data_IF_512720222168
#
_entry.id   IF_512720222168
#
_cell.length_a   1.000
_cell.length_b   1.000
_cell.length_c   1.000
_cell.angle_alpha   90.00
_cell.angle_beta   90.00
_cell.angle_gamma   90.00
#
_symmetry.space_group_name_H-M   'P 1'
#
loop_
_entity.id
_entity.type
_entity.pdbx_description
1 polymer ?
#
# COMPACT_ATOMS: atom_id res chain seq x y z
N UNK A 1 -13.98 -14.35 25.36
CA UNK A 1 -12.75 -14.22 24.81
C UNK A 1 -13.06 -14.24 23.94
N UNK A 2 -13.06 -13.63 22.47
CA UNK A 2 -13.04 -13.30 21.61
C UNK A 2 -11.90 -14.31 21.04
N UNK A 3 -12.44 -15.06 20.06
CA UNK A 3 -11.19 -16.69 19.42
C UNK A 3 -10.04 -15.66 18.49
N UNK A 4 -9.05 -14.95 18.75
CA UNK A 4 -8.49 -14.21 17.79
C UNK A 4 -7.45 -15.20 17.29
N UNK A 5 -8.03 -14.90 15.81
CA UNK A 5 -7.36 -15.64 14.59
C UNK A 5 -6.29 -15.04 14.25
N UNK A 6 -5.26 -15.19 14.67
CA UNK A 6 -3.73 -14.47 13.97
C UNK A 6 -3.76 -14.48 12.72
N UNK A 7 -3.78 -15.49 11.94
CA UNK A 7 -3.98 -14.86 10.62
C UNK A 7 -5.01 -14.32 9.92
N UNK A 8 -6.23 -14.51 10.30
CA UNK A 8 -7.21 -13.20 10.47
C UNK A 8 -7.37 -11.69 10.40
N UNK A 9 -6.07 -11.56 11.66
CA UNK A 9 -5.81 -10.26 11.70
C UNK A 9 -4.65 -9.97 11.04
N UNK A 10 -4.06 -10.71 11.13
CA UNK A 10 -3.06 -10.31 10.10
C UNK A 10 -3.13 -10.04 8.43
N UNK A 11 -4.00 -10.85 8.14
CA UNK A 11 -4.78 -10.19 6.50
C UNK A 11 -5.33 -9.09 6.51
N UNK A 12 -5.92 -8.92 7.71
CA UNK A 12 -6.63 -7.55 7.70
C UNK A 12 -5.37 -6.46 7.88
N UNK A 13 -4.40 -6.60 8.51
CA UNK A 13 -3.11 -5.80 8.95
C UNK A 13 -2.62 -5.47 7.42
N UNK A 14 -2.72 -6.32 6.52
CA UNK A 14 -2.25 -6.10 5.01
C UNK A 14 -3.19 -5.69 4.19
N UNK A 15 -4.43 -5.84 4.64
CA UNK A 15 -5.08 -4.98 3.43
C UNK A 15 -5.15 -3.38 3.80
N UNK A 16 -5.24 -3.24 5.08
CA UNK A 16 -5.05 -1.90 5.83
C UNK A 16 -3.90 -1.21 5.61
N UNK A 17 -2.53 -1.81 5.65
CA UNK A 17 -1.11 -1.40 5.15
C UNK A 17 -1.21 -1.53 3.65
N UNK A 18 -1.79 -2.20 2.88
CA UNK A 18 -1.97 -1.99 1.73
C UNK A 18 -2.49 -1.14 0.80
N UNK A 19 -3.96 -0.43 1.30
CA UNK A 19 -4.01 0.64 1.08
C UNK A 19 -3.20 2.13 1.79
N UNK A 20 -2.93 2.20 3.00
CA UNK A 20 -2.39 3.01 3.62
C UNK A 20 -1.00 3.11 3.39
N UNK A 21 -0.01 2.70 2.62
CA UNK A 21 1.03 2.86 2.39
C UNK A 21 0.90 3.57 1.10
N UNK A 22 0.54 3.86 0.22
CA UNK A 22 0.55 4.08 -0.92
C UNK A 22 -0.07 5.68 -0.47
N UNK A 23 -1.37 5.88 -0.07
CA UNK A 23 -2.47 6.80 0.37
C UNK A 23 -1.51 7.94 1.40
N UNK A 24 -0.69 7.37 2.37
CA UNK A 24 0.45 8.13 3.43
C UNK A 24 1.49 8.69 2.78
N UNK A 25 2.46 7.72 1.36
CA UNK A 25 3.38 8.29 0.74
C UNK A 25 2.92 9.43 -0.64
N UNK A 26 1.61 9.47 -0.96
CA UNK A 26 1.20 10.52 -1.63
C UNK A 26 1.51 12.17 -1.48
N UNK A 27 1.17 12.09 -0.46
CA UNK A 27 1.92 13.80 0.07
C UNK A 27 2.50 13.77 -0.30
N UNK A 28 3.87 12.83 0.24
CA UNK A 28 4.98 13.31 0.47
C UNK A 28 5.79 13.49 -0.28
N UNK A 29 5.45 12.53 -1.69
CA UNK A 29 6.09 12.50 -3.37
C UNK A 29 6.22 13.87 -3.66
N UNK A 30 7.22 14.11 -4.35
CA UNK A 30 7.97 15.06 -5.28
C UNK A 30 7.43 15.09 -6.36
N UNK A 31 7.42 15.81 -7.32
CA UNK A 31 7.76 15.53 -8.98
C UNK A 31 5.82 15.41 -9.06
N UNK A 32 4.76 16.06 -8.50
CA UNK A 32 3.70 15.71 -8.78
C UNK A 32 3.30 17.19 -10.23
N UNK A 33 3.32 17.00 -11.22
CA UNK A 33 2.86 17.76 -12.25
C UNK A 33 1.73 18.03 -12.56
N UNK A 34 0.64 19.06 -11.74
CA UNK A 34 -0.61 19.70 -11.99
C UNK A 34 -1.39 19.61 -13.84
N UNK A 35 -0.56 19.61 -14.31
CA UNK A 35 -0.65 19.85 -16.11
C UNK A 35 -0.98 18.38 -16.34
N UNK A 36 -0.23 17.08 -15.94
CA UNK A 36 -0.25 15.77 -16.13
C UNK A 36 -1.15 15.17 -15.12
N UNK A 37 -1.59 15.66 -14.55
CA UNK A 37 -2.68 15.11 -13.39
C UNK A 37 -2.00 14.04 -12.59
N UNK A 38 -3.43 13.23 -11.50
CA UNK A 38 -2.41 12.11 -10.75
C UNK A 38 -1.66 11.63 -11.97
N UNK A 39 -2.45 10.56 -12.39
CA UNK A 39 -2.02 9.48 -13.40
C UNK A 39 -0.97 9.56 -14.41
N UNK A 40 -0.82 10.94 -15.15
CA UNK A 40 0.34 11.14 -16.24
C UNK A 40 1.25 11.89 -15.06
N UNK A 41 1.51 11.82 -14.04
CA UNK A 41 2.61 12.41 -13.00
C UNK A 41 3.08 11.27 -12.16
N UNK A 42 2.36 10.08 -12.61
CA UNK A 42 3.04 8.93 -11.34
C UNK A 42 4.39 8.33 -11.60
N UNK A 43 4.79 8.64 -12.80
CA UNK A 43 6.54 7.99 -12.91
C UNK A 43 7.32 9.05 -12.65
N UNK A 44 6.88 10.21 -12.69
CA UNK A 44 7.66 11.57 -12.25
C UNK A 44 7.53 11.26 -10.88
N UNK A 45 6.82 10.54 -10.01
CA UNK A 45 6.69 11.18 -8.56
C UNK A 45 7.67 9.96 -7.88
N UNK A 46 8.58 10.96 -6.86
CA UNK A 46 9.54 10.13 -6.04
C UNK A 46 9.31 10.20 -4.47
N UNK A 47 10.14 9.70 -3.63
CA UNK A 47 10.22 9.80 -2.60
C UNK A 47 11.72 9.92 -2.12
N UNK A 48 12.51 10.74 -1.87
CA UNK A 48 13.44 10.64 -1.02
C UNK A 48 13.45 10.48 0.15
N UNK A 49 14.01 9.21 0.76
CA UNK A 49 14.34 8.95 2.05
C UNK A 49 15.76 8.71 2.05
N UNK A 50 16.46 9.95 2.84
CA UNK A 50 18.04 10.12 2.96
C UNK A 50 19.12 9.11 1.55
N UNK A 51 19.00 8.32 1.91
CA UNK A 51 19.82 7.55 1.51
C UNK A 51 18.86 6.49 0.20
N UNK A 52 17.53 6.55 -0.03
CA UNK A 52 16.95 5.60 -1.08
C UNK A 52 16.42 6.79 -1.92
N UNK A 53 16.08 6.74 -3.14
CA UNK A 53 14.42 6.87 -4.48
C UNK A 53 14.17 6.29 -4.33
N UNK A 54 12.47 6.18 -4.03
CA UNK A 54 11.71 5.60 -4.19
C UNK A 54 10.86 6.38 -5.29
N UNK A 55 10.34 5.68 -6.54
CA UNK A 55 9.37 6.26 -7.20
C UNK A 55 7.93 5.33 -6.67
N UNK A 56 7.17 6.25 -6.71
CA UNK A 56 5.84 5.84 -6.75
C UNK A 56 5.09 4.31 -6.93
N UNK A 57 5.28 4.38 -8.26
CA UNK A 57 4.68 3.08 -8.78
C UNK A 57 5.48 1.82 -7.96
N UNK A 58 6.65 2.26 -7.44
CA UNK A 58 6.65 0.97 -6.72
C UNK A 58 6.11 0.80 -5.36
N UNK A 59 5.94 1.68 -4.65
CA UNK A 59 5.19 1.82 -3.34
C UNK A 59 3.93 1.36 -4.07
N UNK A 60 3.19 2.10 -4.89
CA UNK A 60 1.81 1.77 -5.28
C UNK A 60 1.86 0.18 -5.38
N UNK A 61 2.46 -0.58 -5.99
CA UNK A 61 2.79 -1.74 -6.06
C UNK A 61 3.31 -3.00 -5.10
N UNK A 62 4.13 -2.14 -4.16
CA UNK A 62 3.52 -2.48 -2.74
C UNK A 62 2.23 -3.24 -1.89
N UNK A 63 1.26 -1.77 -2.16
CA UNK A 63 0.47 -1.64 -1.81
C UNK A 63 -0.29 -2.44 -2.24
N UNK A 64 -0.21 -2.79 -3.35
CA UNK A 64 -0.95 -3.84 -4.21
C UNK A 64 -0.50 -5.00 -3.63
N UNK A 65 0.60 -5.64 -3.59
CA UNK A 65 0.99 -6.86 -3.12
C UNK A 65 0.73 -7.44 -1.76
N UNK A 66 0.44 -5.58 -1.04
CA UNK A 66 0.45 -6.46 0.46
C UNK A 66 -1.03 -6.70 0.41
N UNK A 67 -2.08 -6.04 -0.38
CA UNK A 67 -3.77 -6.12 -0.55
C UNK A 67 -3.78 -7.52 -1.07
N UNK A 68 -3.42 -7.89 -1.78
CA UNK A 68 -3.74 -8.98 -2.62
C UNK A 68 -3.63 -10.15 -1.73
N UNK A 69 -2.47 -10.00 -0.79
CA UNK A 69 -1.68 -11.25 -0.41
C UNK A 69 -2.74 -11.24 0.99
N UNK A 70 -3.23 -10.00 1.83
CA UNK A 70 -4.15 -9.77 2.40
C UNK A 70 -5.45 -10.43 2.73
N UNK A 71 -6.47 -10.30 1.21
CA UNK A 71 -7.46 -10.41 0.55
C UNK A 71 -7.52 -12.15 0.75
N UNK A 72 -5.83 -12.52 0.29
CA UNK A 72 -6.00 -14.16 -0.25
C UNK A 72 -6.11 -14.97 1.35
N UNK A 73 -5.09 -14.16 2.47
CA UNK A 73 -5.42 -14.80 3.75
C UNK A 73 -6.85 -14.87 4.33
N UNK A 74 -7.66 -13.76 4.00
CA UNK A 74 -8.49 -13.57 5.02
C UNK A 74 -9.76 -14.10 4.03
N UNK A 75 -9.54 -14.75 3.04
CA UNK A 75 -10.50 -15.55 2.15
C UNK A 75 -10.23 -16.78 2.59
N UNK A 76 -8.91 -17.35 3.06
CA UNK A 76 -8.77 -18.56 3.28
C UNK A 76 -8.99 -18.94 5.16
N UNK A 77 -9.23 -17.49 5.72
CA UNK A 77 -8.89 -18.26 7.12
C UNK A 77 -10.80 -18.12 7.23
N UNK A 78 -10.87 -19.37 8.24
CA UNK A 78 -12.14 -19.64 8.13
C UNK A 78 -12.73 -18.49 9.11
N UNK A 79 -14.16 -17.94 8.98
CA UNK A 79 -14.91 -17.11 9.69
C UNK A 79 -15.39 -17.79 10.54
N UNK A 80 -14.93 -18.16 11.83
CA UNK A 80 -15.97 -18.46 13.30
C UNK A 80 -16.48 -17.97 14.13
#
# INVERSE_FOLDING_TARGET
MLPFDPFYLLGRLMVVWGVMMPVMAFPMMNGYQPSLGVHGSLNQMHLYLEVVDLRFDAIVSMGLALLWGGLSIVALTPQR
#
